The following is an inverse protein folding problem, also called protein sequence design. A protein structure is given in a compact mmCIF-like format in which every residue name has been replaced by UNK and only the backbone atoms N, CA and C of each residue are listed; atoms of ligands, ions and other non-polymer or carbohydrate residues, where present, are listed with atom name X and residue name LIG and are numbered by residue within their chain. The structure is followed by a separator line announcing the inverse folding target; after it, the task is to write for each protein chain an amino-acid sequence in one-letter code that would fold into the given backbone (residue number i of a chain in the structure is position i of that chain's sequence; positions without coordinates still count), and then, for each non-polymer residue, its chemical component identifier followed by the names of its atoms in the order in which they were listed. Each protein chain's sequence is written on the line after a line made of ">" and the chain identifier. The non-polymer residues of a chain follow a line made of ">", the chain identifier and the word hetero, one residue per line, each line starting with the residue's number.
data_IF_605398048851
#
_entry.id   IF_605398048851
#
_cell.length_a   1.000
_cell.length_b   1.000
_cell.length_c   1.000
_cell.angle_alpha   90.00
_cell.angle_beta   90.00
_cell.angle_gamma   90.00
#
_symmetry.space_group_name_H-M   'P 1'
#
loop_
_entity.id
_entity.type
_entity.pdbx_description
1 polymer ?
#
# COMPACT_ATOMS: atom_id res chain seq x y z
N UNK A 1 10.36 29.44 4.10
CA UNK A 1 10.68 29.11 5.83
C UNK A 1 9.51 29.03 5.87
N UNK A 2 8.91 27.71 6.79
CA UNK A 2 7.86 27.64 7.53
C UNK A 2 8.09 28.42 8.73
N UNK A 3 7.21 29.14 9.43
CA UNK A 3 7.51 29.99 10.98
C UNK A 3 7.16 28.61 11.63
N UNK A 4 8.02 28.00 12.97
CA UNK A 4 7.34 27.26 13.90
C UNK A 4 6.64 27.85 15.06
N UNK A 5 6.07 28.68 14.60
CA UNK A 5 5.17 29.89 15.67
C UNK A 5 4.12 30.13 14.74
N UNK A 6 3.91 30.04 13.54
CA UNK A 6 2.69 30.56 13.19
C UNK A 6 2.45 29.65 11.75
N UNK A 7 1.03 29.56 11.67
CA UNK A 7 0.77 29.12 10.09
C UNK A 7 0.58 29.36 8.90
N UNK A 8 1.78 30.06 8.54
CA UNK A 8 2.12 30.57 7.66
C UNK A 8 3.77 30.36 6.78
N UNK A 9 4.08 30.54 5.40
CA UNK A 9 5.05 30.86 4.80
C UNK A 9 5.53 31.53 4.23
N UNK A 10 6.92 32.01 4.53
CA UNK A 10 7.84 33.14 3.63
C UNK A 10 8.53 32.73 2.56
N UNK A 11 7.71 33.50 1.93
CA UNK A 11 8.53 33.57 0.37
C UNK A 11 10.19 34.00 0.08
N UNK A 12 10.64 33.84 -0.54
CA UNK A 12 12.15 34.45 -0.67
C UNK A 12 12.21 36.29 -1.07
N UNK A 13 11.17 36.50 -1.41
CA UNK A 13 10.99 37.94 -1.24
C UNK A 13 10.16 38.75 0.04
N UNK A 14 10.33 38.07 1.30
CA UNK A 14 10.02 38.45 2.37
C UNK A 14 8.64 38.51 2.53
N UNK A 15 7.98 38.64 1.86
CA UNK A 15 6.06 38.38 2.53
C UNK A 15 5.52 37.06 2.85
N UNK A 16 4.47 37.43 3.42
CA UNK A 16 4.64 36.38 4.00
C UNK A 16 3.11 35.61 3.57
N UNK A 17 2.67 34.38 3.23
CA UNK A 17 1.83 33.85 2.50
C UNK A 17 0.97 32.76 3.80
N UNK A 18 -0.81 33.57 3.54
CA UNK A 18 -1.48 33.00 4.69
C UNK A 18 -2.53 31.89 3.91
N UNK A 19 -2.56 30.90 4.74
CA UNK A 19 -3.46 29.48 4.43
C UNK A 19 -5.06 30.01 3.92
N UNK A 20 -5.66 29.85 2.77
CA UNK A 20 -6.91 29.88 1.77
C UNK A 20 -7.62 28.79 2.27
N UNK A 21 -6.99 27.51 1.56
CA UNK A 21 -7.84 26.41 1.75
C UNK A 21 -7.49 25.37 2.24
N UNK A 22 -8.22 24.18 2.43
CA UNK A 22 -7.59 23.14 2.82
C UNK A 22 -8.22 22.08 2.17
N UNK A 23 -8.02 20.70 0.86
CA UNK A 23 -8.70 20.15 0.54
C UNK A 23 -9.10 19.10 1.68
N UNK A 24 -10.33 19.20 1.61
CA UNK A 24 -10.80 17.99 2.50
C UNK A 24 -10.72 16.43 1.80
N UNK A 25 -10.42 16.50 0.64
CA UNK A 25 -10.41 14.60 0.76
C UNK A 25 -8.52 14.11 0.72
N UNK A 26 -7.72 15.23 0.79
CA UNK A 26 -6.15 14.83 0.74
C UNK A 26 -6.02 15.28 2.00
N UNK A 27 -6.40 16.27 2.54
CA UNK A 27 -5.83 17.51 4.05
C UNK A 27 -4.82 18.48 2.97
N UNK A 28 -4.31 18.50 1.96
CA UNK A 28 -3.23 19.50 1.31
C UNK A 28 -3.97 21.05 1.84
N UNK A 29 -3.25 21.44 2.26
CA UNK A 29 -3.45 23.20 2.77
C UNK A 29 -2.60 23.97 1.40
N UNK A 30 -3.26 25.11 1.19
CA UNK A 30 -2.55 25.93 0.37
C UNK A 30 -2.92 27.26 0.87
N UNK A 31 -1.27 27.90 0.64
CA UNK A 31 -1.17 29.38 1.09
C UNK A 31 -0.81 29.90 -0.15
N UNK A 32 -1.25 31.50 -0.20
CA UNK A 32 -1.17 32.02 -1.09
C UNK A 32 -0.55 33.32 -0.78
N UNK A 33 0.34 34.42 -1.13
CA UNK A 33 0.30 35.74 -1.17
C UNK A 33 -0.64 36.58 -1.78
N UNK A 34 -0.86 37.82 -1.29
CA UNK A 34 -1.67 38.79 -1.98
C UNK A 34 -1.25 39.17 -3.00
N UNK A 35 -1.65 39.16 -3.93
CA UNK A 35 -1.77 39.58 -5.68
C UNK A 35 -1.21 40.80 -5.86
N UNK A 36 -1.47 41.50 -5.27
CA UNK A 36 -1.23 43.04 -5.45
C UNK A 36 0.49 43.10 -5.03
N UNK A 37 0.45 42.35 -4.03
CA UNK A 37 2.10 42.82 -3.55
C UNK A 37 3.08 41.51 -4.37
N UNK A 38 2.69 40.78 -4.98
CA UNK A 38 3.35 39.37 -5.73
C UNK A 38 3.27 40.54 -7.48
N UNK A 39 2.50 41.29 -7.76
CA UNK A 39 2.86 42.25 -9.07
C UNK A 39 3.83 42.95 -8.99
N UNK A 40 4.15 43.56 -7.80
CA UNK A 40 5.26 44.52 -7.95
C UNK A 40 5.98 43.85 -7.07
N UNK A 41 6.50 42.68 -7.24
CA UNK A 41 7.80 42.01 -6.90
C UNK A 41 9.09 41.38 -8.07
N UNK A 42 10.15 41.93 -7.67
CA UNK A 42 10.74 41.43 -8.85
C UNK A 42 10.76 40.05 -9.30
N UNK A 43 10.61 39.01 -8.49
CA UNK A 43 10.35 38.03 -8.35
C UNK A 43 9.20 37.34 -9.27
N UNK A 44 8.65 37.93 -10.14
CA UNK A 44 6.98 37.65 -10.53
C UNK A 44 7.10 36.67 -11.23
N UNK A 45 7.95 36.86 -12.20
CA UNK A 45 8.30 36.14 -13.76
C UNK A 45 8.89 34.97 -13.43
N UNK A 46 9.52 34.70 -12.01
CA UNK A 46 10.30 33.59 -11.59
C UNK A 46 9.57 32.63 -10.48
N UNK A 47 8.70 33.10 -10.33
CA UNK A 47 7.95 32.63 -8.91
C UNK A 47 6.49 32.73 -9.11
N UNK A 48 5.92 33.16 -10.35
CA UNK A 48 3.98 32.69 -10.59
C UNK A 48 4.74 32.64 -11.96
N UNK A 49 3.88 31.31 -12.41
CA UNK A 49 3.45 30.86 -14.03
C UNK A 49 2.04 31.44 -14.46
N UNK A 50 1.13 31.83 -13.37
CA UNK A 50 -0.06 31.98 -14.11
C UNK A 50 -0.80 33.40 -14.16
N UNK A 51 -1.43 33.90 -14.79
CA UNK A 51 -1.77 35.25 -14.85
C UNK A 51 -2.77 35.96 -13.91
N UNK A 52 -3.29 34.74 -13.35
CA UNK A 52 -4.39 34.91 -12.23
C UNK A 52 -4.20 34.97 -10.95
N UNK A 53 -3.30 34.62 -10.68
CA UNK A 53 -2.50 34.10 -8.85
C UNK A 53 -1.13 35.06 -8.98
N UNK A 54 -1.58 35.00 -7.11
CA UNK A 54 -0.19 35.49 -6.80
C UNK A 54 0.77 33.90 -6.36
N UNK A 55 1.77 34.01 -5.72
CA UNK A 55 2.34 32.99 -5.11
C UNK A 55 1.66 32.03 -4.18
N UNK A 56 1.66 30.62 -4.78
CA UNK A 56 1.21 29.44 -4.67
C UNK A 56 1.90 28.42 -3.70
N UNK A 57 1.73 28.03 -2.85
CA UNK A 57 2.84 27.18 -1.78
C UNK A 57 1.34 25.52 -1.51
N UNK A 58 1.27 24.46 -1.89
CA UNK A 58 0.82 23.42 -1.62
C UNK A 58 1.43 22.78 -0.60
N UNK A 59 0.90 22.48 1.05
CA UNK A 59 1.74 21.80 1.64
C UNK A 59 0.91 20.48 1.83
N UNK A 60 1.08 19.10 1.57
CA UNK A 60 0.38 18.05 2.67
C UNK A 60 0.94 17.96 3.42
N UNK A 61 -0.15 17.66 4.64
CA UNK A 61 -0.22 17.49 5.94
C UNK A 61 1.27 16.43 6.16
N UNK A 62 1.48 15.24 5.61
CA UNK A 62 2.29 14.11 6.00
C UNK A 62 3.45 14.74 5.17
N UNK A 63 3.99 15.80 4.68
CA UNK A 63 5.34 16.42 4.08
C UNK A 63 6.44 16.31 5.02
N UNK A 64 6.65 16.08 6.48
CA UNK A 64 7.35 16.16 7.47
C UNK A 64 8.00 14.62 7.11
N UNK A 65 6.94 13.80 7.12
CA UNK A 65 7.63 12.21 6.71
C UNK A 65 8.31 11.79 5.24
N UNK A 66 7.69 12.49 4.34
CA UNK A 66 8.15 12.67 3.04
C UNK A 66 9.69 13.57 3.45
N UNK A 67 9.98 14.38 3.85
CA UNK A 67 11.19 14.69 3.71
C UNK A 67 12.33 13.97 4.78
N UNK A 68 12.07 13.92 5.77
CA UNK A 68 12.29 12.62 6.57
C UNK A 68 12.90 11.47 6.24
N UNK A 69 12.18 10.46 5.29
CA UNK A 69 12.14 9.61 4.19
C UNK A 69 13.33 9.65 3.00
N UNK A 70 12.90 11.31 3.03
CA UNK A 70 14.07 11.46 1.77
C UNK A 70 15.15 11.79 2.09
N UNK A 71 15.81 12.19 3.70
CA UNK A 71 16.57 12.02 3.80
C UNK A 71 17.32 11.05 4.37
N UNK A 72 17.03 9.72 4.36
CA UNK A 72 17.29 8.43 4.89
C UNK A 72 18.10 7.99 3.84
N UNK A 73 18.05 8.43 2.32
CA UNK A 73 18.50 7.82 1.34
C UNK A 73 19.33 8.65 0.58
N UNK A 74 20.49 8.40 -0.30
CA UNK A 74 20.61 9.38 -1.42
C UNK A 74 19.85 9.16 -2.21
N UNK A 75 20.15 9.63 -3.31
CA UNK A 75 18.91 9.49 -4.57
C UNK A 75 19.46 8.48 -5.30
N UNK A 76 20.82 8.42 -5.72
CA UNK A 76 21.22 6.91 -5.94
C UNK A 76 20.45 5.70 -5.52
N UNK A 77 20.34 5.65 -4.12
CA UNK A 77 19.92 4.42 -2.97
C UNK A 77 18.92 4.05 -3.45
N UNK A 78 17.86 5.33 -3.33
CA UNK A 78 16.52 5.47 -3.72
C UNK A 78 16.08 5.02 -5.21
N UNK A 79 16.18 5.37 -6.06
CA UNK A 79 16.51 5.21 -7.52
C UNK A 79 16.62 3.34 -7.71
N UNK A 80 17.63 3.10 -6.80
CA UNK A 80 17.94 1.58 -7.25
C UNK A 80 16.54 1.00 -6.27
N UNK A 81 16.40 1.25 -5.28
CA UNK A 81 15.43 0.30 -4.43
C UNK A 81 14.18 0.45 -5.42
N UNK A 82 13.30 1.60 -5.53
CA UNK A 82 12.13 2.12 -6.53
C UNK A 82 12.28 0.99 -7.57
N UNK A 83 13.54 0.56 -8.31
CA UNK A 83 13.31 0.12 -9.05
C UNK A 83 13.37 -1.94 -8.89
N UNK A 84 13.90 -2.31 -8.27
CA UNK A 84 14.11 -3.35 -6.88
C UNK A 84 12.49 -3.47 -6.98
N UNK A 85 11.70 -2.86 -6.27
CA UNK A 85 10.39 -2.86 -6.27
C UNK A 85 9.75 -2.90 -6.79
N UNK A 86 9.63 -2.55 -7.71
CA UNK A 86 8.72 -1.68 -9.42
C UNK A 86 9.17 -3.61 -9.88
N UNK A 87 9.83 -4.39 -9.99
CA UNK A 87 10.22 -5.74 -10.71
C UNK A 87 9.80 -6.71 -9.61
N UNK A 88 9.78 -6.19 -8.29
CA UNK A 88 9.40 -7.27 -7.29
C UNK A 88 7.39 -7.51 -7.31
N UNK A 89 7.31 -6.05 -7.74
CA UNK A 89 5.52 -6.39 -7.54
C UNK A 89 5.40 -7.00 -8.40
N UNK A 90 5.63 -6.82 -10.09
CA UNK A 90 5.44 -7.78 -10.98
C UNK A 90 5.17 -9.68 -10.78
N UNK A 91 6.04 -9.60 -10.10
CA UNK A 91 6.57 -11.12 -10.01
C UNK A 91 5.52 -11.58 -8.65
N UNK A 92 5.15 -10.82 -7.46
CA UNK A 92 3.89 -10.87 -6.69
C UNK A 92 2.67 -11.63 -7.29
N UNK A 93 2.56 -10.16 -8.59
CA UNK A 93 1.02 -10.33 -8.98
C UNK A 93 0.72 -11.80 -10.07
N UNK A 94 2.14 -12.01 -10.67
CA UNK A 94 2.33 -12.92 -11.52
C UNK A 94 2.35 -14.37 -10.30
N UNK A 95 2.78 -14.70 -9.26
CA UNK A 95 2.66 -15.59 -8.52
C UNK A 95 1.00 -16.15 -8.09
N UNK A 96 0.45 -14.77 -7.64
CA UNK A 96 -1.46 -14.56 -7.33
C UNK A 96 -1.80 -14.82 -8.52
N UNK A 97 -1.80 -14.55 -9.53
CA UNK A 97 -2.30 -15.03 -10.97
C UNK A 97 -2.42 -16.48 -11.54
N UNK A 98 -1.26 -17.09 -11.07
CA UNK A 98 -0.77 -18.72 -11.56
C UNK A 98 -1.17 -19.65 -10.70
N UNK A 99 -0.16 -19.33 -9.52
CA UNK A 99 -0.39 -20.05 -8.47
C UNK A 99 -1.59 -20.18 -6.80
N UNK A 100 -2.61 -18.80 -7.05
CA UNK A 100 -3.53 -18.65 -5.85
C UNK A 100 -4.87 -18.24 -6.86
N UNK A 101 -4.87 -18.48 -7.72
CA UNK A 101 -6.29 -18.25 -8.69
C UNK A 101 -6.52 -17.02 -8.95
N UNK A 102 -6.15 -15.63 -8.38
CA UNK A 102 -6.44 -14.02 -8.43
C UNK A 102 -7.42 -13.98 -9.84
N UNK A 103 -6.84 -14.39 -10.91
CA UNK A 103 -7.51 -14.14 -12.32
C UNK A 103 -8.62 -13.92 -12.27
N UNK A 104 -9.55 -15.32 -11.05
CA UNK A 104 -10.64 -15.68 -11.18
C UNK A 104 -11.48 -15.20 -9.80
N UNK A 105 -12.83 -14.29 -10.07
CA UNK A 105 -13.36 -14.25 -8.89
C UNK A 105 -13.87 -15.60 -7.86
N UNK A 106 -13.77 -16.41 -6.93
CA UNK A 106 -14.55 -17.22 -6.80
C UNK A 106 -16.10 -17.25 -6.66
N UNK A 107 -16.08 -15.45 -5.68
CA UNK A 107 -17.27 -15.78 -5.06
C UNK A 107 -18.15 -14.28 -5.99
N UNK A 108 -19.27 -13.50 -5.73
CA UNK A 108 -19.64 -12.74 -6.01
C UNK A 108 -20.00 -11.35 -5.19
N UNK A 109 -19.95 -10.67 -5.89
CA UNK A 109 -19.84 -9.06 -4.78
C UNK A 109 -18.39 -8.51 -4.16
N UNK A 110 -18.23 -7.21 -3.91
CA UNK A 110 -17.12 -6.82 -3.68
C UNK A 110 -16.47 -7.25 -2.55
N UNK A 111 -17.05 -7.65 -1.38
CA UNK A 111 -16.83 -7.74 -0.02
C UNK A 111 -15.97 -9.06 -0.28
N UNK A 112 -16.67 -9.98 -0.81
CA UNK A 112 -16.04 -11.29 -0.71
C UNK A 112 -14.91 -11.60 -1.84
N UNK A 113 -14.76 -10.72 -3.10
CA UNK A 113 -13.91 -10.94 -3.39
C UNK A 113 -12.31 -10.01 -2.88
N UNK A 114 -12.66 -8.77 -1.99
CA UNK A 114 -12.07 -8.20 -1.20
C UNK A 114 -10.80 -9.21 -0.30
N UNK A 115 -12.28 -10.05 -0.03
CA UNK A 115 -12.08 -11.18 1.41
C UNK A 115 -10.80 -12.33 0.26
N UNK A 116 -11.01 -12.73 -0.89
CA UNK A 116 -10.23 -13.18 -1.32
C UNK A 116 -9.09 -12.92 -1.85
N UNK A 117 -8.87 -11.41 -2.44
CA UNK A 117 -7.86 -10.88 -2.38
C UNK A 117 -6.76 -10.78 -1.13
N UNK A 118 -7.17 -10.43 0.22
CA UNK A 118 -6.23 -10.13 1.24
C UNK A 118 -6.27 -11.27 1.54
N UNK A 119 -6.71 -12.81 1.37
CA UNK A 119 -6.58 -13.99 1.95
C UNK A 119 -5.20 -14.77 0.57
N UNK A 120 -5.23 -14.09 -0.10
CA UNK A 120 -3.90 -14.62 -1.36
C UNK A 120 -2.89 -14.17 -1.00
N UNK A 121 -3.21 -12.43 -0.58
CA UNK A 121 -1.92 -11.64 0.46
C UNK A 121 -1.43 -11.95 1.28
N UNK A 122 -2.35 -12.49 2.16
CA UNK A 122 -1.84 -13.13 3.67
C UNK A 122 -1.17 -14.19 3.07
N UNK A 123 -1.61 -15.02 2.13
CA UNK A 123 -0.39 -16.23 2.17
C UNK A 123 0.67 -16.22 1.40
N UNK A 124 0.54 -14.92 0.73
CA UNK A 124 2.19 -14.79 0.04
C UNK A 124 3.05 -14.38 0.77
N UNK A 125 2.86 -13.73 1.85
CA UNK A 125 3.40 -12.74 2.62
C UNK A 125 4.03 -13.87 3.39
N UNK A 126 2.98 -14.50 4.36
CA UNK A 126 3.18 -15.73 5.20
C UNK A 126 4.27 -16.82 4.76
N UNK A 127 4.11 -16.93 3.21
CA UNK A 127 5.65 -17.70 2.46
C UNK A 127 6.91 -16.83 2.42
N UNK A 128 6.40 -15.54 1.88
CA UNK A 128 7.77 -14.50 2.47
C UNK A 128 8.29 -14.73 4.05
N UNK A 129 7.53 -14.90 4.76
CA UNK A 129 8.36 -14.45 5.98
C UNK A 129 8.72 -15.65 6.41
N UNK A 130 7.87 -16.99 6.55
CA UNK A 130 8.62 -18.24 6.31
C UNK A 130 9.86 -18.84 5.44
N UNK A 131 10.36 -18.62 4.48
CA UNK A 131 11.47 -18.09 3.38
C UNK A 131 12.58 -17.11 4.31
N UNK A 132 12.49 -16.21 5.29
CA UNK A 132 13.06 -15.13 5.91
C UNK A 132 13.17 -15.51 7.38
N UNK A 133 12.20 -16.38 8.02
CA UNK A 133 12.13 -16.32 9.61
C UNK A 133 12.13 -17.82 10.08
N UNK A 134 12.49 -18.72 9.54
CA UNK A 134 12.88 -20.05 9.70
C UNK A 134 14.28 -20.66 8.98
N UNK A 135 15.56 -19.98 10.17
CA UNK A 135 16.50 -21.39 9.76
C UNK A 135 15.90 -22.55 9.26
N UNK A 136 16.92 -23.02 8.38
CA UNK A 136 15.77 -24.28 7.48
C UNK A 136 15.28 -25.54 7.98
N UNK A 137 16.11 -25.44 9.24
CA UNK A 137 15.32 -26.99 9.71
C UNK A 137 13.62 -26.73 10.19
N UNK A 138 13.35 -25.14 10.98
CA UNK A 138 12.28 -25.44 11.74
C UNK A 138 10.80 -25.08 10.62
N UNK A 139 10.94 -25.02 9.51
CA UNK A 139 10.13 -25.16 8.17
C UNK A 139 9.98 -26.53 7.60
N UNK A 140 10.70 -27.31 8.19
CA UNK A 140 11.02 -28.57 7.83
C UNK A 140 10.52 -29.76 8.85
N UNK A 141 10.42 -29.02 9.68
CA UNK A 141 9.50 -29.56 10.85
C UNK A 141 8.02 -29.23 10.83
N UNK A 142 7.73 -27.89 10.28
CA UNK A 142 6.20 -27.29 10.12
C UNK A 142 5.52 -28.16 9.39
N UNK A 143 6.18 -28.51 8.09
CA UNK A 143 6.03 -29.07 6.92
C UNK A 143 5.67 -30.53 7.45
N UNK A 144 6.26 -31.63 7.81
CA UNK A 144 6.17 -32.92 8.54
C UNK A 144 4.93 -32.60 9.52
N UNK A 145 4.71 -31.56 10.32
CA UNK A 145 3.56 -31.61 11.24
C UNK A 145 2.28 -31.35 10.47
N UNK A 146 2.21 -30.94 9.37
CA UNK A 146 1.42 -30.51 8.81
C UNK A 146 1.16 -31.74 7.64
N UNK A 147 1.97 -32.34 7.03
CA UNK A 147 1.42 -33.86 6.62
C UNK A 147 1.21 -34.67 7.25
N UNK A 148 1.64 -35.15 9.04
CA UNK A 148 0.88 -36.12 9.88
C UNK A 148 -0.28 -35.74 10.14
N UNK A 149 -0.76 -34.23 10.54
CA UNK A 149 -1.64 -33.72 10.02
C UNK A 149 -3.18 -33.95 9.11
N UNK A 150 -2.64 -34.11 7.76
CA UNK A 150 -3.34 -34.32 6.87
C UNK A 150 -3.21 -36.09 6.60
N UNK A 151 -2.25 -36.92 6.70
CA UNK A 151 -2.43 -38.55 7.20
C UNK A 151 -4.01 -38.79 7.74
N UNK A 152 -3.69 -38.12 8.87
CA UNK A 152 -4.94 -37.92 10.14
C UNK A 152 -6.49 -37.88 9.46
N UNK A 153 -7.02 -36.37 8.50
CA UNK A 153 -7.54 -36.35 8.01
C UNK A 153 -8.23 -36.76 6.71
N UNK A 154 -7.13 -37.36 5.90
CA UNK A 154 -6.93 -38.51 4.93
C UNK A 154 -8.10 -40.02 5.57
N UNK A 155 -7.75 -40.33 7.03
CA UNK A 155 -7.99 -41.81 7.04
C UNK A 155 -9.73 -41.30 8.05
N UNK A 156 -9.66 -39.85 8.54
CA UNK A 156 -11.01 -39.75 9.28
C UNK A 156 -11.88 -39.25 7.99
N UNK A 157 -11.47 -38.68 6.69
CA UNK A 157 -12.08 -38.54 5.62
C UNK A 157 -12.50 -39.81 4.81
N UNK A 158 -11.49 -40.96 4.85
CA UNK A 158 -12.01 -42.33 4.38
C UNK A 158 -12.79 -43.32 5.61
N UNK A 159 -13.07 -42.69 6.50
CA UNK A 159 -13.87 -43.11 7.20
C UNK A 159 -15.60 -42.50 7.38
N UNK A 160 -15.30 -41.34 7.27
CA UNK A 160 -16.64 -40.50 6.72
C UNK A 160 -17.18 -40.63 5.22
N UNK A 161 -16.70 -40.84 3.92
CA UNK A 161 -17.07 -41.75 3.00
C UNK A 161 -17.57 -42.90 2.65
N UNK A 162 -17.17 -43.59 3.21
CA UNK A 162 -17.41 -45.38 3.84
C UNK A 162 -18.68 -45.28 4.57
N UNK A 163 -19.11 -44.58 5.56
CA UNK A 163 -20.38 -43.99 6.20
C UNK A 163 -21.91 -43.18 5.21
N UNK A 164 -21.26 -42.39 4.46
CA UNK A 164 -22.13 -41.59 3.39
C UNK A 164 -22.46 -42.44 2.47
N UNK A 165 -21.68 -43.63 1.72
CA UNK A 165 -21.93 -44.38 0.22
C UNK A 165 -23.36 -45.75 1.11
N UNK A 166 -23.27 -45.14 2.49
CA UNK A 166 -24.53 -46.53 3.40
C UNK A 166 -26.08 -45.88 3.07
N UNK A 167 -25.82 -43.87 3.36
CA UNK A 167 -27.01 -43.24 3.76
C UNK A 167 -28.09 -43.36 1.82
N UNK A 168 -26.87 -43.29 0.81
CA UNK A 168 -27.71 -43.30 -0.41
C UNK A 168 -28.51 -44.24 -0.86
N UNK A 169 -28.54 -45.84 -0.26
CA UNK A 169 -29.37 -46.83 -0.66
C UNK A 169 -30.39 -46.79 0.08
N UNK A 170 -30.72 -45.90 1.14
CA UNK A 170 -32.41 -46.12 1.43
C UNK A 170 -32.99 -44.76 1.60
N UNK A 171 -32.53 -43.90 0.59
CA UNK A 171 -33.49 -42.57 0.05
C UNK A 171 -34.15 -42.72 -1.18
N UNK A 172 -34.31 -43.62 -1.68
CA UNK A 172 -35.14 -43.88 -2.64
C UNK A 172 -36.72 -44.15 -2.71
N UNK A 173 -37.44 -43.14 -2.94
CA UNK A 173 -39.07 -42.72 -2.84
C UNK A 173 -39.10 -41.79 -3.86
#
# INVERSE_FOLDING_TARGET
>A
MRDSTGDFFICPAGERLRRISTSKAQGTSQYRAKRKTCQKCRYLKRCVTGKKAGRLVQRNPNAVYYHWADGCLTKRQRRRLMIRRRYKVEGSFADGANNHGFKRARWRGLMSIEIQNLMIASIQNLRKLLRYGCDDGSLKEMISAIDSVSGCISVLWRRLLIRCTAYDRIGGY
#
